data_IF_219053834398
#
_entry.id   IF_219053834398
#
_cell.length_a   1.000
_cell.length_b   1.000
_cell.length_c   1.000
_cell.angle_alpha   90.00
_cell.angle_beta   90.00
_cell.angle_gamma   90.00
#
_symmetry.space_group_name_H-M   'P 1'
#
loop_
_entity.id
_entity.type
_entity.pdbx_description
1 polymer ?
#
# COMPACT_ATOMS: atom_id res chain seq x y z
N UNK A 1 37.44 0.99 -16.42
CA UNK A 1 36.41 2.60 -16.03
C UNK A 1 35.07 2.21 -15.05
N UNK A 2 34.91 2.19 -14.27
CA UNK A 2 34.30 1.43 -12.66
C UNK A 2 33.19 2.16 -13.28
N UNK A 3 32.21 1.46 -12.70
CA UNK A 3 30.42 1.53 -12.95
C UNK A 3 29.89 2.05 -11.74
N UNK A 4 29.68 3.34 -12.02
CA UNK A 4 28.81 3.96 -11.33
C UNK A 4 27.83 3.46 -11.02
N UNK A 5 27.74 2.55 -9.73
CA UNK A 5 26.23 2.28 -9.05
C UNK A 5 25.40 3.51 -8.35
N UNK A 6 24.56 4.28 -9.03
CA UNK A 6 24.12 4.87 -8.47
C UNK A 6 22.99 4.25 -7.59
N UNK A 7 23.45 4.00 -6.03
CA UNK A 7 22.99 3.57 -4.69
C UNK A 7 21.51 4.75 -4.70
N UNK A 8 20.53 3.77 -5.26
CA UNK A 8 18.64 5.01 -4.97
C UNK A 8 18.89 4.69 -3.39
N UNK A 9 19.01 6.01 -2.93
CA UNK A 9 18.48 6.04 -1.63
C UNK A 9 16.99 5.85 -1.32
N UNK A 10 16.91 4.75 -0.57
CA UNK A 10 15.92 4.08 -0.47
C UNK A 10 15.07 5.07 0.67
N UNK A 11 13.69 6.02 0.55
CA UNK A 11 13.14 6.86 1.09
C UNK A 11 11.96 5.88 1.61
N UNK A 12 11.76 5.34 2.95
CA UNK A 12 10.58 4.58 3.34
C UNK A 12 9.46 5.69 3.96
N UNK A 13 9.73 6.95 4.10
CA UNK A 13 9.11 7.69 4.32
C UNK A 13 7.85 8.42 3.28
N UNK A 14 8.74 8.45 1.94
CA UNK A 14 8.40 9.29 0.99
C UNK A 14 7.46 7.59 0.45
N UNK A 15 7.83 6.61 0.26
CA UNK A 15 7.30 5.46 0.13
C UNK A 15 5.26 5.34 0.54
N UNK A 16 5.78 5.37 1.93
CA UNK A 16 4.66 5.26 2.67
C UNK A 16 3.79 6.62 2.17
N UNK A 17 4.12 7.74 2.31
CA UNK A 17 3.19 8.89 1.67
C UNK A 17 2.75 8.70 0.73
N UNK A 18 3.33 8.57 -0.34
CA UNK A 18 2.80 7.89 -1.81
C UNK A 18 1.73 6.38 -2.03
N UNK A 19 2.12 5.63 -0.80
CA UNK A 19 1.08 4.84 -1.05
C UNK A 19 -0.18 5.59 0.08
N UNK A 20 -0.16 5.84 1.22
CA UNK A 20 -1.08 6.37 1.62
C UNK A 20 -1.85 7.71 1.02
N UNK A 21 -1.08 8.64 0.03
CA UNK A 21 -2.13 9.25 -0.82
C UNK A 21 -2.74 8.41 -2.22
N UNK A 22 -2.20 7.51 -2.46
CA UNK A 22 -2.55 6.65 -3.65
C UNK A 22 -4.47 5.65 -3.08
N UNK A 23 -4.05 5.49 -1.87
CA UNK A 23 -5.34 4.74 -1.11
C UNK A 23 -6.04 5.60 -0.54
N UNK A 24 -6.01 7.08 -0.71
CA UNK A 24 -6.90 8.03 -0.05
C UNK A 24 -7.13 8.62 -1.45
N UNK A 25 -6.99 8.99 -2.45
CA UNK A 25 -7.35 9.14 -3.93
C UNK A 25 -8.02 8.20 -4.33
N UNK A 26 -8.07 6.96 -3.81
CA UNK A 26 -9.02 5.38 -4.18
C UNK A 26 -10.03 5.21 -3.63
N UNK A 27 -10.28 5.94 -2.64
CA UNK A 27 -11.07 5.94 -1.24
C UNK A 27 -12.04 7.01 -1.03
N UNK A 28 -11.22 8.31 -1.53
CA UNK A 28 -12.09 9.52 -0.97
C UNK A 28 -13.81 9.69 -0.87
N UNK A 29 -14.02 8.82 -2.41
CA UNK A 29 -15.00 9.10 -2.94
C UNK A 29 -16.21 7.98 -2.57
N UNK A 30 -15.76 6.58 -1.93
CA UNK A 30 -16.40 5.69 -1.42
C UNK A 30 -17.42 5.46 -0.77
N UNK A 31 -18.49 5.10 -0.41
CA UNK A 31 -19.30 4.77 0.54
C UNK A 31 -18.65 3.75 1.79
N UNK A 32 -19.54 4.28 2.82
CA UNK A 32 -19.02 2.98 3.59
C UNK A 32 -18.59 1.53 3.07
N UNK A 33 -19.56 0.82 3.06
CA UNK A 33 -19.95 -0.42 1.85
C UNK A 33 -18.79 -0.73 0.75
N UNK A 34 -18.61 0.26 0.02
CA UNK A 34 -17.55 0.44 -1.02
C UNK A 34 -16.26 0.27 -0.78
N UNK A 35 -16.21 1.20 0.64
CA UNK A 35 -14.87 1.09 1.16
C UNK A 35 -14.64 -0.09 1.69
N UNK A 36 -15.72 -0.91 2.88
CA UNK A 36 -15.91 -1.95 3.21
C UNK A 36 -15.38 -3.49 2.40
N UNK A 37 -15.55 -3.30 0.86
CA UNK A 37 -15.82 -4.07 0.04
C UNK A 37 -14.29 -4.45 -0.54
N UNK A 38 -13.90 -3.44 -0.48
CA UNK A 38 -12.74 -2.38 -1.37
C UNK A 38 -11.31 -3.57 0.06
N UNK A 39 -11.64 -2.87 1.25
CA UNK A 39 -10.42 -3.44 2.31
C UNK A 39 -10.60 -5.11 2.01
N UNK A 40 -11.94 -5.69 2.27
CA UNK A 40 -12.13 -7.08 1.91
C UNK A 40 -11.75 -7.98 0.57
N UNK A 41 -11.62 -7.40 -0.51
CA UNK A 41 -10.90 -7.86 -1.66
C UNK A 41 -9.53 -7.57 -1.51
N UNK A 42 -9.01 -6.43 -1.19
CA UNK A 42 -7.83 -6.21 -0.74
C UNK A 42 -6.78 -7.35 0.40
N UNK A 43 -7.42 -7.52 1.02
CA UNK A 43 -7.23 -8.98 2.12
C UNK A 43 -7.75 -10.16 1.57
N UNK A 44 -8.47 -10.20 0.50
CA UNK A 44 -8.68 -11.01 -0.33
C UNK A 44 -7.67 -11.85 -0.81
N UNK A 45 -6.84 -10.81 -1.72
CA UNK A 45 -6.09 -10.52 -2.96
C UNK A 45 -4.85 -11.26 -2.09
N UNK A 46 -4.14 -10.80 -1.17
CA UNK A 46 -3.14 -10.35 -0.52
C UNK A 46 -3.22 -11.79 0.36
N UNK A 47 -2.55 -13.14 0.41
CA UNK A 47 -2.53 -13.88 1.26
C UNK A 47 -1.68 -13.87 2.27
N UNK A 48 -2.13 -12.48 2.69
CA UNK A 48 -1.68 -12.22 3.97
C UNK A 48 -2.17 -12.98 5.31
N UNK A 49 -1.34 -13.44 6.17
CA UNK A 49 -2.34 -13.82 7.62
C UNK A 49 -2.53 -12.67 8.54
N UNK A 50 -3.96 -12.90 8.78
CA UNK A 50 -4.22 -11.62 9.31
C UNK A 50 -3.64 -11.88 10.87
N UNK A 51 -2.85 -10.94 10.90
CA UNK A 51 -2.57 -10.35 12.37
C UNK A 51 -3.35 -11.10 13.46
N UNK A 52 -3.12 -12.49 14.69
CA UNK A 52 -3.66 -12.66 15.68
C UNK A 52 -4.74 -13.67 15.27
N UNK A 53 -5.08 -14.24 13.88
CA UNK A 53 -5.66 -15.58 13.73
C UNK A 53 -4.51 -16.78 13.77
N UNK A 54 -4.58 -17.34 15.10
CA UNK A 54 -4.22 -18.74 15.28
C UNK A 54 -4.79 -19.92 14.95
#
# INVERSE_FOLDING_TARGET
MEKNKKEKTFDAVKMMREIRNKISAETQNMTFEELKAYIKKQLADNKTKLVGHS
#
